data_IF_814692611320
#
_entry.id   IF_814692611320
#
_cell.length_a   1.000
_cell.length_b   1.000
_cell.length_c   1.000
_cell.angle_alpha   90.00
_cell.angle_beta   90.00
_cell.angle_gamma   90.00
#
_symmetry.space_group_name_H-M   'P 1'
#
loop_
_entity.id
_entity.type
_entity.pdbx_description
1 polymer ?
#
# COMPACT_ATOMS: atom_id res chain seq x y z
N UNK A 1 11.60 -11.81 -27.01
CA UNK A 1 11.74 -11.16 -26.01
C UNK A 1 10.05 -10.99 -25.16
N UNK A 2 10.21 -12.05 -24.03
CA UNK A 2 9.01 -12.04 -23.05
C UNK A 2 8.84 -10.33 -22.57
N UNK A 3 7.66 -9.76 -22.42
CA UNK A 3 7.60 -8.65 -21.88
C UNK A 3 6.60 -9.11 -20.93
N UNK A 4 7.04 -8.82 -19.72
CA UNK A 4 6.51 -8.77 -18.03
C UNK A 4 5.78 -7.44 -17.98
N UNK A 5 4.32 -8.01 -17.84
CA UNK A 5 3.51 -6.83 -17.31
C UNK A 5 3.21 -6.71 -15.91
N UNK A 6 3.29 -5.83 -14.99
CA UNK A 6 3.07 -5.36 -13.33
C UNK A 6 1.75 -4.89 -13.63
N UNK A 7 0.80 -5.13 -12.79
CA UNK A 7 -0.17 -4.12 -12.77
C UNK A 7 -0.16 -3.42 -11.45
N UNK A 8 -0.14 -1.96 -11.31
CA UNK A 8 -0.08 -1.06 -10.29
C UNK A 8 -1.25 -0.42 -9.84
N UNK A 9 -1.17 -0.24 -8.89
CA UNK A 9 -2.65 0.27 -8.25
C UNK A 9 -3.91 -1.03 -8.37
N UNK A 10 -3.57 -2.19 -8.55
CA UNK A 10 -4.46 -3.36 -8.15
C UNK A 10 -3.17 -4.29 -7.51
N UNK A 11 -3.08 -4.13 -6.16
CA UNK A 11 -2.24 -4.33 -5.15
C UNK A 11 -2.56 -6.24 -5.05
N UNK A 12 -3.55 -6.27 -5.19
CA UNK A 12 -4.60 -8.15 -5.16
C UNK A 12 -4.02 -8.76 -6.29
N UNK A 13 -3.05 -8.31 -7.16
CA UNK A 13 -2.50 -8.88 -8.24
C UNK A 13 -1.66 -10.06 -7.61
N UNK A 14 -0.74 -10.11 -6.61
CA UNK A 14 -0.29 -10.64 -5.11
C UNK A 14 -0.91 -11.80 -5.13
N UNK A 15 -1.76 -11.33 -4.89
CA UNK A 15 -2.56 -12.46 -3.99
C UNK A 15 -3.74 -13.51 -5.80
N UNK A 16 -3.75 -12.85 -6.39
CA UNK A 16 -4.25 -13.99 -7.79
C UNK A 16 -2.53 -14.28 -8.13
N UNK A 17 -2.07 -14.06 -8.43
CA UNK A 17 -0.81 -14.78 -8.71
C UNK A 17 -0.51 -15.98 -8.32
N UNK A 18 -0.25 -15.96 -7.11
CA UNK A 18 -0.25 -17.31 -5.70
C UNK A 18 -1.36 -17.75 -5.89
N UNK A 19 -2.70 -17.82 -6.05
CA UNK A 19 -4.01 -18.46 -6.96
C UNK A 19 -4.11 -19.17 -7.98
N UNK A 20 -3.51 -18.89 -8.71
CA UNK A 20 -3.39 -19.12 -10.31
C UNK A 20 -1.55 -19.80 -10.35
N UNK A 21 -1.04 -19.99 -9.31
CA UNK A 21 0.53 -20.88 -9.89
C UNK A 21 1.39 -20.54 -10.15
N UNK A 22 0.71 -18.86 -10.26
CA UNK A 22 2.25 -18.02 -11.61
C UNK A 22 3.03 -17.73 -10.64
N UNK A 23 4.63 -17.57 -11.07
CA UNK A 23 5.74 -17.51 -10.10
C UNK A 23 5.95 -16.21 -10.82
N UNK A 24 6.16 -15.25 -10.08
CA UNK A 24 6.64 -13.47 -10.15
C UNK A 24 7.38 -12.98 -9.08
N UNK A 25 8.43 -12.61 -9.93
CA UNK A 25 9.23 -12.02 -9.15
C UNK A 25 8.95 -10.70 -8.20
N UNK A 26 7.64 -10.33 -8.44
CA UNK A 26 6.92 -9.57 -7.20
C UNK A 26 6.64 -9.83 -6.20
N UNK A 27 7.46 -9.53 -4.85
CA UNK A 27 7.09 -10.17 -3.83
C UNK A 27 5.94 -9.29 -2.98
N UNK A 28 5.81 -7.94 -3.07
CA UNK A 28 4.63 -6.89 -2.75
C UNK A 28 3.39 -6.60 -3.21
N UNK A 29 2.27 -6.40 -3.33
CA UNK A 29 1.12 -5.37 -3.79
C UNK A 29 1.46 -4.16 -3.80
N UNK A 30 1.05 -3.04 -2.85
CA UNK A 30 1.11 -1.72 -2.14
C UNK A 30 2.47 -1.86 -1.70
N UNK A 31 3.23 -0.72 -2.23
CA UNK A 31 4.27 -0.38 -1.61
C UNK A 31 4.20 1.02 -0.98
N UNK A 32 2.71 1.84 -0.62
CA UNK A 32 2.38 2.95 -0.45
C UNK A 32 2.70 2.72 1.40
N UNK A 33 3.83 4.27 1.70
CA UNK A 33 4.48 4.51 2.91
C UNK A 33 5.77 3.56 3.98
N UNK A 34 5.39 2.12 3.13
CA UNK A 34 6.56 0.71 3.02
C UNK A 34 7.70 1.13 2.56
N UNK A 35 7.77 1.03 1.43
CA UNK A 35 8.84 1.35 0.23
C UNK A 35 9.21 2.15 -1.01
N UNK A 36 7.68 3.35 -0.56
CA UNK A 36 7.15 4.11 -1.67
C UNK A 36 6.91 5.15 -1.34
N UNK A 37 6.83 6.29 -1.29
CA UNK A 37 6.71 7.45 -1.11
C UNK A 37 6.51 8.91 -2.32
N UNK A 38 5.81 9.29 -2.69
CA UNK A 38 6.44 10.58 -3.90
C UNK A 38 6.36 12.06 -2.66
N UNK A 39 6.92 13.38 -3.39
CA UNK A 39 7.18 14.26 -3.03
C UNK A 39 6.78 14.72 -4.48
N UNK A 40 5.17 15.48 -4.03
CA UNK A 40 4.19 16.68 -5.02
C UNK A 40 5.45 18.04 -5.34
N UNK A 41 5.05 18.88 -6.62
CA UNK A 41 5.76 19.90 -6.66
C UNK A 41 5.55 20.87 -5.90
N UNK A 42 5.00 21.42 -4.87
CA UNK A 42 4.91 21.83 -3.49
C UNK A 42 5.73 21.60 -2.35
N UNK A 43 6.22 20.60 -2.46
CA UNK A 43 7.37 20.07 -1.25
C UNK A 43 6.70 18.83 -0.66
N UNK A 44 5.12 18.51 -0.58
CA UNK A 44 4.36 17.60 0.19
C UNK A 44 5.40 16.58 0.06
N UNK A 45 5.36 15.39 1.13
CA UNK A 45 5.58 14.28 1.08
C UNK A 45 3.98 13.34 1.23
N UNK A 46 3.78 12.20 0.63
CA UNK A 46 2.28 11.24 0.54
C UNK A 46 3.04 10.25 0.51
N UNK A 47 2.25 9.04 0.95
CA UNK A 47 2.75 7.77 0.86
C UNK A 47 2.19 7.23 -0.55
N UNK A 48 1.56 7.85 -1.68
CA UNK A 48 1.01 7.57 -2.65
C UNK A 48 0.48 8.91 -3.45
N UNK A 49 0.29 8.20 -5.03
CA UNK A 49 0.33 9.80 -5.71
C UNK A 49 -0.92 9.67 -5.73
N UNK A 50 -1.92 8.76 -5.17
CA UNK A 50 -3.24 8.45 -5.24
C UNK A 50 -4.22 8.62 -3.85
N UNK A 51 -3.30 9.03 -3.27
CA UNK A 51 -3.30 8.40 -1.71
C UNK A 51 -3.25 9.97 -1.21
N UNK A 52 -4.15 10.86 -1.18
CA UNK A 52 -4.01 12.57 -1.09
C UNK A 52 -3.93 12.76 0.79
N UNK A 53 -2.78 12.26 1.48
CA UNK A 53 -2.25 12.68 2.99
C UNK A 53 -1.13 13.07 3.28
N UNK A 54 -1.09 14.34 3.11
CA UNK A 54 0.64 14.97 3.37
C UNK A 54 1.04 14.18 4.87
N UNK A 55 2.32 13.93 4.80
CA UNK A 55 2.97 13.59 5.87
C UNK A 55 3.94 13.68 6.47
N UNK A 56 4.57 14.88 5.42
CA UNK A 56 5.58 15.88 5.90
C UNK A 56 5.67 17.11 4.27
N UNK A 57 6.89 17.58 5.08
CA UNK A 57 7.21 19.02 3.52
C UNK A 57 8.52 18.81 3.39
N UNK A 58 8.74 18.37 2.49
CA UNK A 58 10.69 18.59 2.47
C UNK A 58 11.41 20.18 2.42
N UNK A 59 10.43 21.15 2.13
CA UNK A 59 10.99 22.51 1.93
C UNK A 59 10.79 22.92 3.96
N UNK A 60 10.01 22.06 4.53
CA UNK A 60 10.16 22.26 6.10
C UNK A 60 11.01 21.57 6.85
N UNK A 61 11.17 20.55 6.87
CA UNK A 61 11.96 19.51 7.38
C UNK A 61 12.89 18.45 6.09
N UNK A 62 13.93 17.82 6.75
CA UNK A 62 14.62 16.55 5.92
C UNK A 62 14.01 15.54 5.82
N UNK A 63 13.66 15.16 4.36
CA UNK A 63 13.24 14.17 3.47
C UNK A 63 13.19 12.75 4.90
N UNK A 64 14.23 12.58 5.44
CA UNK A 64 14.81 11.30 5.79
C UNK A 64 14.43 11.33 7.73
N UNK A 65 14.25 12.44 8.33
CA UNK A 65 12.84 12.86 9.22
C UNK A 65 11.95 12.61 8.83
N UNK A 66 11.39 13.24 7.99
CA UNK A 66 9.62 12.82 7.53
C UNK A 66 9.52 11.26 7.25
N UNK A 67 10.31 10.33 6.85
CA UNK A 67 10.11 9.24 6.16
C UNK A 67 10.41 8.33 7.48
N UNK A 68 11.38 8.16 8.69
CA UNK A 68 11.45 7.86 9.89
C UNK A 68 10.97 7.83 11.01
N UNK A 69 10.06 9.81 11.31
CA UNK A 69 9.37 9.69 11.96
C UNK A 69 8.17 10.18 11.91
N UNK A 70 7.61 10.00 10.77
CA UNK A 70 6.06 10.09 10.44
C UNK A 70 4.96 9.09 11.18
N UNK A 71 4.49 9.68 11.83
CA UNK A 71 3.07 8.75 12.90
C UNK A 71 2.62 7.88 11.63
N UNK A 72 1.94 8.30 10.53
CA UNK A 72 1.07 7.86 9.91
C UNK A 72 2.26 6.61 8.73
N UNK A 73 3.69 7.06 8.22
CA UNK A 73 4.01 6.26 8.32
C UNK A 73 4.51 4.99 8.66
N UNK A 74 4.49 5.42 10.17
CA UNK A 74 5.22 4.25 10.82
C UNK A 74 3.67 3.33 11.83
N UNK A 75 2.52 4.02 11.48
CA UNK A 75 1.43 2.90 11.37
C UNK A 75 1.64 2.30 10.31
N UNK A 76 1.18 2.74 9.07
CA UNK A 76 1.36 1.90 7.67
C UNK A 76 2.50 0.84 7.88
N UNK A 77 3.25 1.13 8.44
CA UNK A 77 4.50 -0.31 8.51
C UNK A 77 4.59 -1.26 9.45
N UNK A 78 3.59 -0.85 10.18
CA UNK A 78 2.87 -2.22 11.46
C UNK A 78 2.29 -3.40 10.62
N UNK A 79 1.54 -2.75 9.33
CA UNK A 79 0.63 -3.68 8.40
C UNK A 79 -0.66 -4.42 8.96
N UNK A 80 -1.32 -3.67 10.53
CA UNK A 80 -1.86 -4.06 11.31
C UNK A 80 -2.92 -3.36 10.66
N UNK A 81 -3.46 -4.29 9.39
CA UNK A 81 -4.87 -3.47 8.44
C UNK A 81 -6.18 -3.95 9.23
N UNK A 82 -7.08 -3.04 9.39
CA UNK A 82 -8.11 -3.53 10.14
C UNK A 82 -8.91 -4.39 8.68
N UNK A 83 -10.25 -4.59 8.99
CA UNK A 83 -11.52 -4.89 8.66
C UNK A 83 -11.00 -6.59 8.01
N UNK A 84 -11.38 -7.14 6.31
CA UNK A 84 -10.89 -8.32 6.24
C UNK A 84 -9.62 -9.03 6.00
N UNK A 85 -8.55 -7.32 5.68
CA UNK A 85 -7.11 -7.21 5.74
C UNK A 85 -6.07 -7.71 6.73
N UNK A 86 -6.54 -7.75 7.81
CA UNK A 86 -5.94 -8.06 9.28
C UNK A 86 -6.01 -9.25 9.60
N UNK A 87 -7.26 -10.14 8.97
CA UNK A 87 -7.19 -11.65 8.88
C UNK A 87 -6.30 -12.44 7.50
N UNK A 88 -6.29 -11.67 7.15
CA UNK A 88 -5.79 -12.17 5.51
C UNK A 88 -4.88 -12.94 5.16
N UNK A 89 -4.27 -13.92 4.85
CA UNK A 89 -3.29 -14.24 4.50
C UNK A 89 -2.31 -13.82 3.70
N UNK A 90 -3.36 -13.27 3.02
CA UNK A 90 -1.90 -12.49 1.69
C UNK A 90 -1.81 -10.76 2.64
N UNK A 91 -2.82 -10.29 3.88
CA UNK A 91 -2.12 -9.36 4.24
C UNK A 91 -0.60 -8.36 4.36
N UNK A 92 0.24 -8.99 4.69
CA UNK A 92 1.56 -8.80 4.40
C UNK A 92 2.31 -8.48 3.44
N UNK A 93 1.77 -8.95 2.43
CA UNK A 93 2.30 -8.85 0.95
C UNK A 93 1.40 -8.24 -0.09
N UNK A 94 0.23 -8.40 0.10
CA UNK A 94 -0.72 -7.55 -0.82
C UNK A 94 -0.91 -6.42 -0.33
N UNK A 95 -1.39 -6.13 0.80
CA UNK A 95 -1.55 -4.95 1.46
C UNK A 95 -2.44 -4.02 1.30
N UNK A 96 -3.78 -4.26 0.18
CA UNK A 96 -4.55 -3.71 -0.68
C UNK A 96 -4.22 -2.20 -0.90
N UNK A 97 -5.22 -1.60 -1.93
CA UNK A 97 -5.37 -0.40 -1.89
C UNK A 97 -5.20 0.87 -0.56
N UNK A 98 -4.55 1.36 -0.22
CA UNK A 98 -4.28 2.65 0.71
C UNK A 98 -4.82 3.62 0.22
N UNK A 99 -5.14 3.67 -1.35
CA UNK A 99 -6.10 5.14 -1.63
C UNK A 99 -7.21 4.73 -1.60
N UNK A 100 -7.61 3.94 -1.94
CA UNK A 100 -8.83 3.32 -2.24
C UNK A 100 -9.57 3.21 -0.73
N UNK A 101 -8.99 2.62 0.05
CA UNK A 101 -9.66 2.41 1.60
C UNK A 101 -9.29 3.75 1.75
N UNK A 102 -8.76 4.62 2.00
CA UNK A 102 -9.04 5.94 2.44
C UNK A 102 -10.03 6.61 1.99
N UNK A 103 -10.36 6.61 0.67
CA UNK A 103 -11.31 7.72 0.12
C UNK A 103 -12.76 7.36 0.42
N UNK A 104 -13.05 5.79 0.29
CA UNK A 104 -14.20 5.32 1.02
C UNK A 104 -14.61 5.24 2.11
N UNK A 105 -13.39 4.81 3.18
CA UNK A 105 -13.66 5.30 4.81
C UNK A 105 -13.55 5.99 5.17
N UNK A 106 -12.09 6.94 4.80
CA UNK A 106 -11.77 7.95 6.05
C UNK A 106 -10.18 7.51 6.29
N UNK A 107 -10.32 6.17 6.22
CA UNK A 107 -8.96 5.57 7.21
C UNK A 107 -8.21 4.66 6.32
N UNK A 108 -7.29 5.00 6.10
CA UNK A 108 -5.95 4.54 4.82
C UNK A 108 -5.32 3.07 5.51
N UNK A 109 -5.72 2.73 7.08
CA UNK A 109 -5.57 1.15 7.35
C UNK A 109 -6.87 0.29 7.42
N UNK A 110 -8.22 0.79 7.00
CA UNK A 110 -9.15 -0.47 6.41
C UNK A 110 -9.13 -0.90 5.37
N UNK A 111 -9.49 -2.12 5.15
CA UNK A 111 -9.77 -2.91 3.60
C UNK A 111 -10.26 -2.10 2.26
N UNK A 112 -9.22 -2.97 1.38
CA UNK A 112 -9.98 -2.54 -0.10
C UNK A 112 -11.22 -2.55 -0.10
N UNK A 113 -12.38 -1.66 -0.65
CA UNK A 113 -14.08 -2.11 -0.35
C UNK A 113 -13.98 -2.80 -2.16
N UNK A 114 -13.45 -2.89 -2.79
CA UNK A 114 -13.54 -3.87 -4.02
C UNK A 114 -12.65 -4.57 -4.22
N UNK A 115 -11.90 -5.39 -2.93
CA UNK A 115 -10.88 -6.36 -3.09
C UNK A 115 -11.93 -7.76 -2.94
N UNK A 116 -11.65 -8.51 -4.43
CA UNK A 116 -12.45 -9.49 -4.48
C UNK A 116 -12.27 -11.39 -3.84
N UNK A 117 -10.74 -11.16 -3.48
CA UNK A 117 -9.69 -11.68 -3.02
C UNK A 117 -10.75 -12.44 -1.89
N UNK A 118 -11.16 -14.29 -1.65
CA UNK A 118 -11.67 -14.34 0.07
C UNK A 118 -10.48 -14.86 0.56
N UNK A 119 -10.40 -14.41 1.57
CA UNK A 119 -10.52 -14.78 3.12
C UNK A 119 -10.24 -16.52 3.48
N UNK A 120 -9.36 -16.91 2.31
CA UNK A 120 -9.09 -17.97 2.65
C UNK A 120 -7.68 -18.32 3.79
N UNK A 121 -7.68 -18.17 4.67
CA UNK A 121 -7.05 -18.22 5.96
C UNK A 121 -7.16 -20.04 6.51
N UNK A 122 -6.52 -20.91 6.09
CA UNK A 122 -6.30 -22.24 6.46
C UNK A 122 -6.05 -22.41 7.99
#
# INVERSE_FOLDING_TARGET
MEIEVKPVCAPQFIATADQLDIDTRFRNGCLAGVSYCIVNPVGDVQPCAYLDLKVGNVKEESFKSIWENSEILDEMRTLDWKGKCGSCKYGSKCRGCRARAYYYSGNYMEADPFCSIENTAL
#
